data_IF_010066863306
#
_entry.id   IF_010066863306
#
_cell.length_a   1.000
_cell.length_b   1.000
_cell.length_c   1.000
_cell.angle_alpha   90.00
_cell.angle_beta   90.00
_cell.angle_gamma   90.00
#
_symmetry.space_group_name_H-M   'P 1'
#
loop_
_entity.id
_entity.type
_entity.pdbx_description
1 polymer ?
#
# COMPACT_ATOMS: atom_id res chain seq x y z
N UNK A 1 16.97 9.62 -27.82
CA UNK A 1 16.24 8.36 -26.69
C UNK A 1 15.34 8.08 -27.38
N UNK A 2 14.87 6.84 -27.40
CA UNK A 2 13.95 6.18 -28.10
C UNK A 2 12.74 6.03 -27.36
N UNK A 3 11.67 6.09 -28.28
CA UNK A 3 10.29 6.20 -28.04
C UNK A 3 9.37 5.12 -26.88
N UNK A 4 10.31 4.22 -26.61
CA UNK A 4 9.77 3.12 -26.03
C UNK A 4 9.62 3.28 -24.16
N UNK A 5 9.59 4.46 -23.81
CA UNK A 5 9.48 5.13 -22.74
C UNK A 5 7.96 4.88 -21.72
N UNK A 6 7.43 4.92 -23.24
CA UNK A 6 6.32 5.29 -22.64
C UNK A 6 5.42 3.89 -22.89
N UNK A 7 5.53 2.93 -22.99
CA UNK A 7 4.76 1.68 -23.51
C UNK A 7 4.67 0.99 -22.33
N UNK A 8 3.71 0.45 -21.40
CA UNK A 8 4.10 -1.05 -21.00
C UNK A 8 4.59 -2.32 -21.07
N UNK A 9 6.00 -2.60 -20.50
CA UNK A 9 6.86 -3.79 -20.64
C UNK A 9 6.44 -5.28 -20.29
N UNK A 10 7.15 -5.85 -20.04
CA UNK A 10 6.87 -7.54 -19.79
C UNK A 10 6.93 -7.28 -17.98
N UNK A 11 7.52 -6.42 -17.50
CA UNK A 11 7.06 -6.53 -15.98
C UNK A 11 6.11 -5.55 -15.84
N UNK A 12 6.03 -4.88 -16.37
CA UNK A 12 4.42 -4.01 -15.69
C UNK A 12 2.96 -4.93 -16.04
N UNK A 13 3.13 -5.64 -16.65
CA UNK A 13 2.10 -6.48 -17.16
C UNK A 13 2.28 -7.41 -16.03
N UNK A 14 3.34 -7.88 -15.91
CA UNK A 14 3.50 -9.27 -14.87
C UNK A 14 2.78 -8.48 -13.60
N UNK A 15 2.94 -6.67 -13.29
CA UNK A 15 2.82 -6.33 -11.62
C UNK A 15 1.26 -6.19 -12.16
N UNK A 16 0.40 -6.18 -12.87
CA UNK A 16 -0.95 -5.97 -13.44
C UNK A 16 -1.63 -7.24 -13.23
N UNK A 17 -1.06 -8.36 -13.74
CA UNK A 17 -1.15 -9.97 -13.42
C UNK A 17 -1.59 -10.28 -11.82
N UNK A 18 -0.37 -9.55 -11.46
CA UNK A 18 0.00 -10.42 -10.18
C UNK A 18 -0.85 -9.23 -8.82
N UNK A 19 -1.59 -8.08 -9.43
CA UNK A 19 -2.70 -7.41 -8.37
C UNK A 19 -3.85 -8.23 -8.66
N UNK A 20 -4.35 -8.52 -10.02
CA UNK A 20 -5.67 -9.52 -9.94
C UNK A 20 -5.21 -10.62 -9.51
N UNK A 21 -4.54 -11.75 -9.62
CA UNK A 21 -4.36 -12.92 -8.78
C UNK A 21 -4.27 -12.32 -7.36
N UNK A 22 -3.77 -11.39 -7.21
CA UNK A 22 -4.21 -11.18 -5.33
C UNK A 22 -5.44 -10.97 -4.95
N UNK A 23 -6.60 -10.06 -6.14
CA UNK A 23 -7.56 -9.99 -5.88
C UNK A 23 -7.90 -11.15 -6.00
N UNK A 24 -8.43 -12.29 -6.84
CA UNK A 24 -8.51 -13.45 -6.84
C UNK A 24 -8.67 -14.02 -5.84
N UNK A 25 -7.27 -14.24 -5.18
CA UNK A 25 -6.96 -14.88 -3.94
C UNK A 25 -7.44 -14.37 -2.58
N UNK A 26 -7.72 -13.09 -2.91
CA UNK A 26 -8.82 -12.33 -1.69
C UNK A 26 -10.62 -12.58 -1.28
N UNK A 27 -11.03 -12.92 -2.71
CA UNK A 27 -12.28 -13.21 -2.99
C UNK A 27 -12.38 -14.86 -2.65
N UNK A 28 -11.32 -15.92 -2.70
CA UNK A 28 -11.20 -16.89 -2.42
C UNK A 28 -11.21 -17.06 -0.85
N UNK A 29 -9.93 -16.56 -0.40
CA UNK A 29 -9.79 -16.40 0.95
C UNK A 29 -11.52 -15.84 1.86
N UNK A 30 -11.69 -14.79 1.78
CA UNK A 30 -12.62 -14.34 2.30
C UNK A 30 -14.05 -15.02 2.07
N UNK A 31 -14.56 -15.57 1.48
CA UNK A 31 -15.51 -16.35 1.19
C UNK A 31 -15.39 -17.87 1.77
N UNK A 32 -14.45 -18.36 1.14
CA UNK A 32 -13.65 -19.79 1.98
C UNK A 32 -13.81 -20.07 3.19
N UNK A 33 -13.79 -18.73 3.83
CA UNK A 33 -13.58 -18.66 5.78
C UNK A 33 -14.70 -18.24 6.17
N UNK A 34 -15.28 -17.16 5.42
CA UNK A 34 -16.50 -17.29 5.99
C UNK A 34 -18.13 -18.28 5.78
N UNK A 35 -17.44 -19.12 4.53
CA UNK A 35 -18.45 -20.28 4.29
C UNK A 35 -19.49 -19.60 3.06
N UNK A 36 -19.71 -18.50 2.67
CA UNK A 36 -21.08 -17.89 2.15
C UNK A 36 -20.42 -16.91 1.33
N UNK A 37 -21.35 -16.85 0.53
CA UNK A 37 -21.45 -15.31 -0.48
C UNK A 37 -22.15 -14.48 -0.09
N UNK A 38 -23.27 -14.86 0.60
CA UNK A 38 -23.99 -13.30 1.05
C UNK A 38 -23.66 -12.43 2.13
N UNK A 39 -21.92 -12.42 2.20
CA UNK A 39 -21.29 -11.21 2.95
C UNK A 39 -21.19 -10.07 2.54
N UNK A 40 -22.45 -8.92 2.23
CA UNK A 40 -22.75 -7.85 1.88
C UNK A 40 -21.13 -6.89 1.98
N UNK A 41 -20.55 -6.99 3.39
CA UNK A 41 -19.09 -6.43 3.32
C UNK A 41 -17.93 -7.06 2.73
N UNK A 42 -18.09 -8.37 2.67
CA UNK A 42 -17.09 -8.86 2.06
C UNK A 42 -17.01 -8.56 0.63
N UNK A 43 -17.87 -8.73 0.03
CA UNK A 43 -18.13 -7.60 -1.56
C UNK A 43 -17.89 -6.25 -1.52
N UNK A 44 -18.50 -5.43 -0.16
CA UNK A 44 -17.99 -3.81 -0.27
C UNK A 44 -16.38 -3.72 0.00
N UNK A 45 -16.04 -4.89 0.35
CA UNK A 45 -14.06 -4.54 0.50
C UNK A 45 -13.30 -5.19 -0.79
N UNK A 46 -14.34 -6.02 -1.42
CA UNK A 46 -13.58 -6.45 -3.11
C UNK A 46 -14.01 -5.37 -4.39
N UNK A 47 -14.79 -4.87 -4.14
CA UNK A 47 -15.23 -3.91 -4.53
C UNK A 47 -14.45 -2.32 -4.76
N UNK A 48 -14.63 -2.38 -3.63
CA UNK A 48 -13.39 -1.44 -3.34
C UNK A 48 -11.99 -1.33 -4.06
N UNK A 49 -11.51 -2.37 -3.52
CA UNK A 49 -10.46 -2.39 -4.01
C UNK A 49 -10.28 -2.65 -5.31
N UNK A 50 -10.91 -3.66 -6.14
CA UNK A 50 -10.94 -3.73 -7.64
C UNK A 50 -11.09 -2.35 -8.19
N UNK A 51 -12.10 -1.53 -7.21
CA UNK A 51 -12.07 -0.37 -8.25
C UNK A 51 -10.85 1.06 -8.25
N UNK A 52 -10.07 0.79 -6.84
CA UNK A 52 -9.01 1.56 -6.58
C UNK A 52 -8.13 0.99 -7.41
N UNK A 53 -7.76 -0.61 -7.90
CA UNK A 53 -6.66 -0.68 -8.59
C UNK A 53 -6.96 -0.64 -10.16
N UNK A 54 -8.28 -0.54 -10.87
CA UNK A 54 -8.66 -0.06 -11.83
C UNK A 54 -7.94 1.29 -12.06
N UNK A 55 -9.10 2.10 -11.64
CA UNK A 55 -8.17 3.63 -11.38
C UNK A 55 -6.71 3.94 -11.40
N UNK A 56 -6.35 3.35 -10.72
CA UNK A 56 -4.86 3.58 -10.07
C UNK A 56 -4.44 3.20 -11.80
N UNK A 57 -4.07 1.65 -12.07
CA UNK A 57 -3.50 1.45 -13.28
C UNK A 57 -3.74 2.25 -14.82
N UNK A 58 -5.15 2.78 -14.53
CA UNK A 58 -5.74 3.58 -16.17
C UNK A 58 -5.01 4.81 -15.97
N UNK A 59 -4.71 5.33 -14.47
CA UNK A 59 -4.19 6.46 -14.73
C UNK A 59 -2.54 6.43 -14.81
N UNK A 60 -1.96 5.25 -14.02
CA UNK A 60 -0.33 5.31 -14.19
C UNK A 60 -0.38 5.16 -15.93
N UNK A 61 -1.04 4.56 -16.62
CA UNK A 61 -0.75 3.90 -17.84
C UNK A 61 -0.93 5.30 -18.69
N UNK A 62 -1.45 6.57 -18.45
CA UNK A 62 -1.51 7.84 -18.61
C UNK A 62 -0.56 8.35 -18.73
N UNK A 63 -0.38 8.36 -17.47
CA UNK A 63 0.52 10.01 -16.69
C UNK A 63 2.12 8.94 -16.69
N UNK A 64 2.66 7.87 -15.99
CA UNK A 64 3.71 7.70 -15.92
C UNK A 64 3.72 5.84 -16.16
N UNK A 65 3.59 5.54 -17.37
CA UNK A 65 3.77 3.54 -17.59
C UNK A 65 4.92 3.14 -17.02
N UNK A 66 6.12 3.79 -17.29
CA UNK A 66 7.34 3.72 -16.29
C UNK A 66 6.98 3.17 -15.01
N UNK A 67 6.16 3.54 -14.58
CA UNK A 67 6.49 3.76 -12.64
C UNK A 67 5.27 2.13 -12.22
N UNK A 68 4.64 1.70 -13.38
CA UNK A 68 4.04 0.45 -13.55
C UNK A 68 5.25 -0.91 -14.11
N UNK A 69 6.25 -0.24 -15.01
CA UNK A 69 6.83 -1.07 -15.45
C UNK A 69 7.84 -1.65 -14.08
N UNK A 70 8.15 -0.74 -12.97
CA UNK A 70 9.17 -1.00 -12.10
C UNK A 70 8.39 -1.22 -10.93
N UNK A 71 7.09 -1.20 -10.75
CA UNK A 71 6.36 -2.12 -9.88
C UNK A 71 5.96 -3.55 -9.92
N UNK A 72 6.42 -3.93 -11.00
CA UNK A 72 6.51 -5.31 -11.68
C UNK A 72 7.66 -5.49 -11.59
N UNK A 73 8.95 -5.40 -11.27
CA UNK A 73 10.64 -5.58 -10.51
C UNK A 73 10.47 -5.78 -9.27
N UNK A 74 10.44 -6.79 -9.02
CA UNK A 74 11.12 -7.50 -7.53
C UNK A 74 12.14 -7.99 -7.80
N UNK A 75 13.32 -7.39 -6.82
CA UNK A 75 14.56 -8.64 -6.80
C UNK A 75 15.16 -8.31 -5.50
N UNK A 76 14.44 -9.52 -4.72
CA UNK A 76 15.13 -10.12 -3.18
C UNK A 76 16.66 -9.33 -3.13
N UNK A 77 17.59 -9.77 -4.01
CA UNK A 77 19.18 -9.60 -3.37
C UNK A 77 19.41 -8.18 -3.97
N UNK A 78 19.19 -7.54 -4.66
CA UNK A 78 18.78 -5.73 -4.47
C UNK A 78 17.96 -5.17 -3.53
N UNK A 79 17.20 -5.44 -3.08
CA UNK A 79 16.26 -4.97 -1.91
C UNK A 79 16.61 -5.03 -0.86
N UNK A 80 16.25 -3.91 -0.18
CA UNK A 80 17.05 -3.69 1.25
C UNK A 80 15.87 -4.50 2.69
N UNK A 81 17.22 -5.38 3.14
CA UNK A 81 16.77 -6.84 4.41
C UNK A 81 14.99 -6.18 4.92
N UNK A 82 15.47 -4.84 5.06
CA UNK A 82 14.01 -4.70 6.24
C UNK A 82 12.96 -4.51 5.08
N UNK A 83 12.93 -4.15 4.19
CA UNK A 83 11.96 -4.29 2.60
C UNK A 83 11.44 -5.96 2.69
N UNK A 84 12.45 -6.48 2.53
CA UNK A 84 12.09 -7.75 2.42
C UNK A 84 11.61 -8.36 3.29
N UNK A 85 11.64 -8.27 4.65
CA UNK A 85 10.90 -8.68 5.68
C UNK A 85 9.44 -7.88 5.57
N UNK A 86 9.58 -6.99 5.17
CA UNK A 86 8.37 -6.29 5.46
C UNK A 86 7.49 -6.64 4.00
N UNK A 87 7.87 -7.31 3.16
CA UNK A 87 7.01 -7.95 1.54
C UNK A 87 6.83 -9.10 2.21
N UNK A 88 7.38 -9.85 3.20
CA UNK A 88 7.13 -11.30 3.84
C UNK A 88 6.38 -10.73 4.69
N UNK A 89 6.03 -9.90 5.34
CA UNK A 89 4.85 -9.85 6.54
C UNK A 89 4.06 -9.09 5.90
N UNK A 90 3.60 -9.12 4.51
CA UNK A 90 2.48 -8.71 4.07
C UNK A 90 1.58 -10.01 3.23
N UNK A 91 2.81 -11.12 2.59
CA UNK A 91 1.95 -12.48 2.45
C UNK A 91 1.89 -13.13 3.50
N UNK A 92 1.91 -12.88 4.87
CA UNK A 92 1.57 -13.38 5.57
C UNK A 92 0.21 -12.94 6.61
N UNK A 93 0.41 -11.79 6.81
CA UNK A 93 -0.84 -10.99 7.59
C UNK A 93 -2.16 -10.50 6.96
N UNK A 94 -1.74 -10.51 5.34
CA UNK A 94 -2.57 -10.16 4.70
C UNK A 94 -3.89 -10.78 4.69
N UNK A 95 -3.50 -12.50 3.88
CA UNK A 95 -4.07 -13.19 4.01
C UNK A 95 -4.48 -13.92 5.52
N UNK A 96 -4.16 -13.68 6.52
CA UNK A 96 -4.17 -13.85 7.91
C UNK A 96 -5.72 -12.83 8.53
N UNK A 97 -5.54 -11.57 8.07
CA UNK A 97 -6.72 -10.71 8.30
C UNK A 97 -8.42 -10.85 7.20
N UNK A 98 -7.54 -11.48 6.31
CA UNK A 98 -9.26 -12.27 5.74
C UNK A 98 -10.01 -13.07 6.06
N UNK A 99 -8.28 -13.85 6.08
CA UNK A 99 -9.28 -15.59 7.09
C UNK A 99 -9.89 -15.18 8.27
N UNK A 100 -9.14 -14.43 8.93
CA UNK A 100 -9.89 -14.07 10.19
C UNK A 100 -10.78 -13.48 10.24
N UNK A 101 -11.53 -12.38 9.16
CA UNK A 101 -12.56 -11.66 9.07
C UNK A 101 -13.45 -12.64 8.67
N UNK A 102 -13.18 -13.49 7.94
CA UNK A 102 -14.35 -14.78 7.30
C UNK A 102 -14.49 -15.21 8.36
N UNK A 103 -13.43 -16.11 9.19
CA UNK A 103 -14.13 -16.96 10.40
C UNK A 103 -14.74 -15.99 11.30
N UNK A 104 -14.28 -14.86 11.77
CA UNK A 104 -15.05 -14.21 12.61
C UNK A 104 -16.54 -14.09 12.64
N UNK A 105 -16.62 -13.51 10.98
CA UNK A 105 -18.53 -13.62 10.35
C UNK A 105 -18.95 -15.16 10.90
N UNK A 106 -18.50 -16.28 9.96
CA UNK A 106 -18.90 -17.65 10.07
C UNK A 106 -19.04 -18.07 11.43
N UNK A 107 -18.59 -17.64 12.50
CA UNK A 107 -18.16 -18.23 13.65
C UNK A 107 -19.30 -17.27 14.50
N UNK A 108 -19.71 -15.83 14.49
CA UNK A 108 -20.02 -15.04 14.80
C UNK A 108 -19.52 -14.51 16.17
N UNK A 109 -18.17 -14.42 15.96
CA UNK A 109 -17.24 -13.92 17.25
C UNK A 109 -17.54 -12.43 17.61
N UNK A 110 -17.49 -11.52 16.53
CA UNK A 110 -17.48 -10.01 16.64
C UNK A 110 -18.34 -9.75 15.76
N UNK A 111 -18.81 -8.32 16.26
CA UNK A 111 -19.73 -7.53 15.25
C UNK A 111 -19.42 -6.01 15.79
N UNK A 112 -19.04 -5.08 14.10
CA UNK A 112 -19.12 -3.67 14.31
C UNK A 112 -19.97 -3.13 14.04
N UNK A 113 -20.44 -2.03 13.93
CA UNK A 113 -21.54 -1.44 13.53
C UNK A 113 -21.65 -1.02 12.45
N UNK A 114 -22.29 -1.63 11.56
CA UNK A 114 -22.66 -1.13 9.90
C UNK A 114 -22.08 0.35 9.44
N UNK A 115 -22.68 1.34 10.08
CA UNK A 115 -22.26 2.29 10.30
C UNK A 115 -20.93 2.72 10.22
N UNK A 116 -20.16 1.70 10.68
CA UNK A 116 -18.28 2.37 10.47
C UNK A 116 -18.21 1.86 9.73
N UNK A 117 -18.57 1.33 8.08
CA UNK A 117 -18.23 0.95 7.14
C UNK A 117 -18.01 2.26 6.52
N UNK A 118 -19.16 3.46 6.35
CA UNK A 118 -19.24 4.74 6.06
C UNK A 118 -18.07 5.72 5.91
N UNK A 119 -17.20 5.65 7.36
CA UNK A 119 -15.84 6.56 7.57
C UNK A 119 -14.76 6.30 6.87
N UNK A 120 -15.02 4.53 6.89
CA UNK A 120 -13.54 3.93 6.80
C UNK A 120 -13.62 4.11 5.29
N UNK A 121 -14.78 3.90 4.52
CA UNK A 121 -14.75 3.84 3.13
C UNK A 121 -13.81 5.27 2.21
N UNK A 122 -14.92 6.62 3.40
CA UNK A 122 -14.33 7.76 3.02
C UNK A 122 -12.59 8.02 3.34
N UNK A 123 -12.47 7.52 4.43
CA UNK A 123 -10.86 7.83 5.35
C UNK A 123 -10.15 7.06 3.74
N UNK A 124 -10.64 5.31 2.94
CA UNK A 124 -9.56 4.51 2.53
C UNK A 124 -9.60 5.34 1.03
N UNK A 125 -10.75 6.03 0.23
CA UNK A 125 -10.97 7.10 -0.62
C UNK A 125 -10.11 8.24 -0.65
N UNK A 126 -10.20 9.02 0.51
CA UNK A 126 -9.22 10.14 0.55
C UNK A 126 -7.80 9.88 0.50
N UNK A 127 -7.38 9.20 1.33
CA UNK A 127 -6.30 8.23 1.47
C UNK A 127 -5.40 7.60 0.28
N UNK A 128 -6.60 6.83 -0.38
CA UNK A 128 -5.91 6.32 -1.90
C UNK A 128 -5.96 7.73 -3.03
N UNK A 129 -6.44 8.46 -2.96
CA UNK A 129 -6.08 9.80 -4.00
C UNK A 129 -5.03 10.62 -3.08
N UNK A 130 -4.65 10.54 -1.68
CA UNK A 130 -2.90 11.15 -1.27
C UNK A 130 -2.27 10.16 -1.83
N UNK A 131 -2.61 8.88 -1.46
CA UNK A 131 -1.27 7.91 -2.14
C UNK A 131 -0.93 8.26 -3.67
N UNK A 132 -2.07 8.34 -4.65
CA UNK A 132 -2.02 8.61 -6.39
C UNK A 132 -1.16 9.60 -6.03
N UNK A 133 -1.77 10.75 -5.19
CA UNK A 133 -1.18 11.90 -5.81
C UNK A 133 0.15 12.11 -5.28
N UNK A 134 1.08 10.86 -4.33
CA UNK A 134 2.48 11.14 -3.96
C UNK A 134 2.65 10.70 -5.19
N UNK A 135 2.71 9.13 -5.93
CA UNK A 135 3.00 8.61 -6.69
C UNK A 135 2.98 8.96 -8.13
N UNK A 136 2.32 10.07 -7.92
CA UNK A 136 2.35 11.24 -9.60
C UNK A 136 3.43 12.21 -9.10
N UNK A 137 3.82 13.26 -8.28
CA UNK A 137 4.44 13.76 -7.48
C UNK A 137 5.98 13.14 -7.88
N UNK A 138 6.33 12.30 -7.53
CA UNK A 138 7.20 11.20 -7.25
C UNK A 138 7.39 10.29 -8.19
N UNK A 139 7.88 10.92 -9.64
CA UNK A 139 8.01 9.66 -10.80
C UNK A 139 9.04 8.84 -10.56
N UNK A 140 10.34 8.59 -9.35
CA UNK A 140 10.95 7.83 -8.89
C UNK A 140 10.77 7.03 -8.13
N UNK A 141 8.82 7.10 -7.21
CA UNK A 141 8.93 6.16 -5.95
C UNK A 141 8.82 4.51 -6.81
N UNK A 142 9.49 4.42 -5.34
CA UNK A 142 9.23 2.83 -5.88
C UNK A 142 8.46 1.97 -4.61
N UNK A 143 8.58 0.77 -4.68
CA UNK A 143 7.54 0.43 -3.34
C UNK A 143 8.62 -0.48 -2.41
N UNK A 144 9.74 -0.84 -2.96
CA UNK A 144 10.78 -1.34 -1.90
C UNK A 144 12.27 -0.55 -2.37
N UNK A 145 12.66 -0.17 -1.13
CA UNK A 145 14.37 0.72 -1.81
C UNK A 145 15.16 -0.69 -1.85
N UNK A 146 15.38 -0.37 -3.07
CA UNK A 146 16.80 -0.78 -4.20
C UNK A 146 17.87 -0.46 -3.87
N UNK A 147 19.12 -1.11 -3.71
CA UNK A 147 20.51 -0.62 -3.56
C UNK A 147 21.48 -0.11 -4.95
N UNK A 148 20.57 -0.34 -6.33
CA UNK A 148 20.82 -0.25 -7.31
C UNK A 148 20.50 1.45 -7.94
N UNK A 149 19.19 1.78 -7.43
CA UNK A 149 18.57 3.10 -7.83
C UNK A 149 19.18 3.96 -7.22
N UNK A 150 19.05 4.28 -5.33
CA UNK A 150 19.32 5.46 -4.95
C UNK A 150 20.37 6.25 -5.37
N UNK A 151 21.34 6.08 -5.75
CA UNK A 151 22.69 6.74 -5.85
C UNK A 151 21.64 8.12 -7.05
N UNK A 152 20.77 7.79 -8.03
CA UNK A 152 20.33 8.71 -9.29
C UNK A 152 19.10 9.22 -8.98
N UNK A 153 19.06 8.95 -7.60
CA UNK A 153 17.06 9.49 -7.83
C UNK A 153 17.46 10.73 -7.35
N UNK A 154 16.54 11.82 -7.67
CA UNK A 154 16.19 13.28 -6.91
C UNK A 154 15.35 13.38 -6.19
N UNK A 155 15.69 14.14 -5.01
CA UNK A 155 14.65 13.88 -3.27
C UNK A 155 12.93 14.52 -4.10
N UNK A 156 12.06 13.97 -4.25
CA UNK A 156 10.73 14.65 -4.37
C UNK A 156 10.51 15.51 -3.29
N UNK A 157 10.17 17.12 -3.35
CA UNK A 157 9.94 17.99 -2.36
C UNK A 157 8.48 18.53 -2.88
N UNK A 158 7.64 17.79 -3.72
CA UNK A 158 6.64 18.68 -4.35
C UNK A 158 5.15 17.83 -3.55
N UNK A 159 3.89 18.57 -3.88
CA UNK A 159 2.86 17.67 -3.64
C UNK A 159 2.59 17.27 -2.25
N UNK A 160 2.58 16.12 -1.64
CA UNK A 160 2.18 15.72 -0.53
C UNK A 160 3.59 15.57 0.32
N UNK A 161 4.65 15.51 -0.31
CA UNK A 161 6.18 15.73 0.26
C UNK A 161 6.37 17.10 0.94
N UNK A 162 5.46 18.21 0.54
CA UNK A 162 5.73 19.06 1.33
C UNK A 162 5.31 19.28 2.99
N UNK A 163 4.49 18.73 3.19
CA UNK A 163 4.08 17.83 4.02
C UNK A 163 4.78 17.17 5.82
N UNK A 164 4.36 15.80 4.85
CA UNK A 164 5.18 14.80 5.45
C UNK A 164 6.19 14.06 4.19
N UNK A 165 7.45 13.30 4.77
CA UNK A 165 8.15 12.61 4.24
C UNK A 165 7.89 11.44 3.62
N UNK A 166 6.96 10.62 4.18
CA UNK A 166 6.29 9.36 3.72
C UNK A 166 5.19 9.27 3.37
N UNK A 167 4.23 10.26 2.62
CA UNK A 167 2.66 9.91 2.69
C UNK A 167 2.13 8.96 1.88
N UNK A 168 2.44 8.16 1.27
CA UNK A 168 1.85 6.64 1.05
C UNK A 168 2.06 5.38 1.97
N UNK A 169 2.82 5.83 2.65
CA UNK A 169 3.58 4.78 3.88
C UNK A 169 2.16 5.17 5.15
N UNK A 170 1.88 6.75 5.41
CA UNK A 170 0.83 6.90 6.02
C UNK A 170 -0.70 6.58 5.58
N UNK A 171 -0.32 6.76 4.41
CA UNK A 171 -2.04 6.12 3.64
C UNK A 171 -2.31 4.72 3.91
N UNK A 172 -1.34 3.87 3.41
CA UNK A 172 -1.28 2.78 3.78
C UNK A 172 -1.26 2.42 5.41
N UNK A 173 -1.21 2.97 6.43
CA UNK A 173 -1.10 2.56 7.77
C UNK A 173 -2.65 2.91 8.38
N UNK A 174 -3.40 4.09 7.73
CA UNK A 174 -4.65 4.49 7.88
C UNK A 174 -5.61 3.28 6.96
N UNK A 175 -5.40 3.37 5.88
CA UNK A 175 -6.08 1.99 4.93
C UNK A 175 -6.35 0.44 5.72
N UNK A 176 -5.17 -0.03 6.52
CA UNK A 176 -5.13 -0.72 7.22
C UNK A 176 -6.20 -1.14 8.52
N UNK A 177 -5.98 0.12 8.91
CA UNK A 177 -7.28 0.87 10.08
C UNK A 177 -7.94 0.23 9.78
N UNK A 178 -8.43 1.25 8.69
CA UNK A 178 -9.63 1.09 8.22
C UNK A 178 -10.62 -0.26 7.55
N UNK A 179 -9.77 -1.58 7.11
CA UNK A 179 -10.41 -2.70 6.62
C UNK A 179 -10.92 -3.47 7.20
N UNK A 180 -10.81 -3.51 9.03
CA UNK A 180 -11.70 -4.37 9.69
C UNK A 180 -13.01 -3.77 9.80
N UNK A 181 -13.23 -2.48 10.02
CA UNK A 181 -14.14 -1.92 10.23
C UNK A 181 -14.84 -2.10 8.68
N UNK A 182 -14.59 -1.93 7.71
CA UNK A 182 -15.52 -2.30 6.77
C UNK A 182 -15.43 -3.84 6.63
N UNK A 183 -14.63 -4.63 6.89
CA UNK A 183 -15.05 -6.02 6.96
C UNK A 183 -16.12 -6.56 7.94
N UNK A 184 -16.03 -5.54 9.19
CA UNK A 184 -16.84 -6.01 10.68
C UNK A 184 -16.33 -6.74 11.11
N UNK A 185 -15.48 -7.18 11.24
CA UNK A 185 -14.53 -7.97 12.70
C UNK A 185 -13.83 -7.13 13.24
N UNK A 186 -13.67 -7.07 14.82
CA UNK A 186 -13.32 -6.98 16.20
C UNK A 186 -11.43 -7.79 15.64
N UNK A 187 -11.46 -9.41 15.25
CA UNK A 187 -10.32 -10.04 15.35
C UNK A 187 -9.66 -9.92 14.31
N UNK A 188 -9.98 -9.30 13.18
CA UNK A 188 -9.15 -8.76 12.30
C UNK A 188 -8.27 -7.69 12.39
N UNK A 189 -8.89 -6.92 13.26
CA UNK A 189 -7.86 -6.02 13.73
C UNK A 189 -6.79 -6.17 14.07
N UNK A 190 -6.05 -7.98 14.91
CA UNK A 190 -4.64 -8.28 15.38
C UNK A 190 -4.16 -8.47 14.17
N UNK A 191 -4.03 -9.26 13.14
CA UNK A 191 -3.03 -8.80 11.57
C UNK A 191 -2.94 -7.67 11.20
N UNK A 192 -3.94 -7.26 11.09
CA UNK A 192 -4.14 -5.84 10.83
C UNK A 192 -3.00 -4.67 11.47
N UNK A 193 -3.19 -4.13 12.78
CA UNK A 193 -2.37 -3.84 13.77
C UNK A 193 -0.76 -3.81 13.94
N UNK A 194 -0.60 -5.38 13.49
CA UNK A 194 0.34 -6.07 13.48
C UNK A 194 1.36 -5.49 12.33
N UNK A 195 0.37 -5.77 11.03
CA UNK A 195 1.24 -5.05 9.84
C UNK A 195 1.29 -3.68 9.77
N UNK A 196 0.30 -2.33 10.35
CA UNK A 196 0.51 -1.42 10.55
C UNK A 196 1.95 -1.18 11.25
N UNK A 197 2.57 -2.12 12.24
CA UNK A 197 3.77 -1.93 12.80
C UNK A 197 4.52 -2.33 12.22
N UNK A 198 4.63 -2.90 11.50
CA UNK A 198 5.85 -3.46 10.06
C UNK A 198 5.76 -2.05 9.37
N UNK A 199 4.69 -1.76 8.88
CA UNK A 199 4.61 -0.40 8.20
C UNK A 199 5.63 0.90 9.03
N UNK A 200 5.06 0.98 10.09
CA UNK A 200 6.29 2.56 10.91
C UNK A 200 7.28 1.80 11.10
N UNK A 201 7.61 0.98 11.67
CA UNK A 201 9.32 0.45 11.69
C UNK A 201 9.78 0.36 10.21
N UNK A 202 9.26 0.10 9.07
CA UNK A 202 9.60 0.27 7.75
C UNK A 202 9.56 1.55 7.41
N UNK A 203 9.17 2.09 7.82
CA UNK A 203 9.01 3.83 7.41
C UNK A 203 10.36 4.43 8.40
N UNK A 204 10.76 3.87 9.79
CA UNK A 204 12.34 4.40 9.73
C UNK A 204 13.19 4.01 9.12
N UNK A 205 13.20 2.50 8.87
CA UNK A 205 14.38 2.16 8.11
C UNK A 205 14.61 2.73 6.84
N UNK A 206 13.83 3.24 6.43
CA UNK A 206 13.63 3.82 4.22
C UNK A 206 14.07 5.46 5.10
N UNK A 207 13.53 6.37 6.20
CA UNK A 207 13.60 7.59 6.35
C UNK A 207 15.19 7.60 6.69
N UNK A 208 16.01 6.38 7.58
CA UNK A 208 17.40 6.18 7.66
C UNK A 208 18.20 6.45 6.25
N UNK A 209 17.74 5.40 5.93
CA UNK A 209 18.27 4.77 4.70
C UNK A 209 18.06 5.87 3.35
N UNK A 210 17.26 6.92 3.47
CA UNK A 210 17.37 7.96 2.24
C UNK A 210 18.23 8.81 3.18
N UNK A 211 18.19 9.07 4.36
CA UNK A 211 19.25 10.35 4.80
C UNK A 211 20.97 10.00 4.46
N UNK A 212 21.13 8.82 4.38
CA UNK A 212 22.40 8.67 3.79
C UNK A 212 22.65 8.33 2.47
N UNK A 213 21.39 7.71 2.32
CA UNK A 213 22.16 7.03 0.21
C UNK A 213 21.31 8.09 -0.78
N UNK A 214 20.64 8.81 -0.03
CA UNK A 214 19.98 10.03 -1.11
C UNK A 214 20.49 11.41 -1.26
N UNK A 215 21.31 11.67 -2.30
CA UNK A 215 21.62 13.50 -2.15
C UNK A 215 20.65 14.26 -1.66
N UNK A 216 20.60 15.20 -0.90
CA UNK A 216 19.59 16.09 -0.93
C UNK A 216 18.56 15.87 -0.02
N UNK A 217 18.65 14.45 0.54
CA UNK A 217 17.66 14.18 1.36
C UNK A 217 17.30 14.59 2.92
N UNK A 218 18.72 14.88 3.29
CA UNK A 218 19.12 15.32 4.87
C UNK A 218 18.81 16.67 4.66
N UNK A 219 18.95 17.64 3.89
CA UNK A 219 18.61 19.11 3.82
C UNK A 219 16.70 18.87 3.86
N UNK A 220 16.47 18.12 3.13
CA UNK A 220 14.89 18.45 2.41
C UNK A 220 14.35 17.79 4.06
N UNK A 221 14.66 16.69 4.69
CA UNK A 221 14.42 16.20 6.21
C UNK A 221 14.39 17.51 7.24
N UNK A 222 14.99 18.35 6.88
CA UNK A 222 15.18 19.61 7.90
C UNK A 222 14.57 20.76 7.96
N UNK A 223 13.62 20.41 6.50
CA UNK A 223 12.88 21.60 5.65
C UNK A 223 11.14 20.90 6.28
N UNK A 224 10.92 19.60 5.54
CA UNK A 224 9.70 18.56 6.24
C UNK A 224 10.33 17.48 7.23
N UNK A 225 10.02 18.23 8.37
CA UNK A 225 10.31 17.31 10.25
C UNK A 225 9.63 16.37 10.19
N UNK A 226 8.29 16.09 9.74
CA UNK A 226 7.55 15.06 9.99
C UNK A 226 7.51 13.56 9.08
N UNK A 227 7.54 12.66 9.68
CA UNK A 227 7.80 11.15 8.55
C UNK A 227 6.57 10.43 8.32
N UNK A 228 5.34 10.61 8.96
CA UNK A 228 4.32 9.93 9.13
C UNK A 228 2.85 10.92 9.32
N UNK A 229 3.37 11.35 10.68
CA UNK A 229 2.28 11.89 10.91
C UNK A 229 2.64 13.24 11.80
N UNK A 230 1.73 14.50 11.38
CA UNK A 230 2.07 15.57 11.33
C UNK A 230 1.89 16.04 12.94
N UNK A 231 2.83 16.85 13.41
CA UNK A 231 2.95 17.13 15.10
C UNK A 231 3.31 15.89 15.77
N UNK A 232 3.58 14.57 15.76
CA UNK A 232 3.89 13.67 16.00
C UNK A 232 5.07 12.89 15.95
N UNK A 233 5.40 12.36 14.96
CA UNK A 233 6.82 12.00 14.62
C UNK A 233 6.56 12.39 13.02
#
# INVERSE_FOLDING_TARGET
MSNDTRKLNIDGKRGIVNIFSWLIISILLLFSSAGTLYWVRGWIYICQQFSFYIFYILILMIINPQLLNERGKYNWKETKRYDNYFVISYYILGPSMLIVAGLDVRFQWSSIPLIMVYPSLVAIILTSAIALWAHISNSNFLLTCRNDILGNQRVCTTGPYNYIRHPGNLCAVIQWFCYPFVLGSLFSFIPALIYMSFWIIRTYYEDKTLKIELKGYEEYSKTTKYRLFPYLW
#
